data_IF_090826128617
#
_entry.id   IF_090826128617
#
_cell.length_a   1.000
_cell.length_b   1.000
_cell.length_c   1.000
_cell.angle_alpha   90.00
_cell.angle_beta   90.00
_cell.angle_gamma   90.00
#
_symmetry.space_group_name_H-M   'P 1'
#
loop_
_entity.id
_entity.type
_entity.pdbx_description
1 polymer ?
#
# COMPACT_ATOMS: atom_id res chain seq x y z
N UNK A 1 2.39 7.19 -22.50
CA UNK A 1 2.35 6.37 -20.86
C UNK A 1 1.21 5.50 -20.80
N UNK A 2 1.32 4.48 -20.99
CA UNK A 2 0.52 3.23 -20.78
C UNK A 2 0.26 3.62 -19.27
N UNK A 3 -1.16 3.98 -18.58
CA UNK A 3 -1.14 3.42 -17.19
C UNK A 3 -1.33 2.67 -16.86
N UNK A 4 -0.33 2.13 -15.56
CA UNK A 4 -1.08 0.98 -14.53
C UNK A 4 -1.84 0.99 -13.71
N UNK A 5 -2.47 2.12 -13.96
CA UNK A 5 -4.28 2.11 -13.70
C UNK A 5 -4.96 1.34 -14.91
N UNK A 6 -4.49 1.29 -16.22
CA UNK A 6 -5.36 0.12 -17.16
C UNK A 6 -4.91 -1.09 -16.48
N UNK A 7 -3.68 -1.33 -16.07
CA UNK A 7 -3.64 -3.01 -15.29
C UNK A 7 -4.42 -3.10 -14.32
N UNK A 8 -4.83 -2.22 -13.62
CA UNK A 8 -5.76 -2.41 -12.50
C UNK A 8 -6.99 -2.52 -12.14
N UNK A 9 -7.55 -1.93 -13.52
CA UNK A 9 -8.84 -2.20 -13.93
C UNK A 9 -9.38 -3.36 -14.54
N UNK A 10 -8.83 -4.59 -14.73
CA UNK A 10 -8.99 -5.41 -15.69
C UNK A 10 -8.95 -7.14 -14.61
N UNK A 11 -8.68 -6.60 -13.51
CA UNK A 11 -9.23 -8.16 -12.66
C UNK A 11 -9.78 -7.66 -11.53
N UNK A 12 -10.68 -9.00 -10.97
CA UNK A 12 -11.82 -8.32 -9.78
C UNK A 12 -11.30 -8.18 -8.88
N UNK A 13 -11.77 -7.11 -8.03
CA UNK A 13 -11.03 -6.37 -6.80
C UNK A 13 -11.87 -6.81 -5.51
N UNK A 14 -11.35 -7.26 -4.45
CA UNK A 14 -12.00 -7.13 -3.39
C UNK A 14 -12.11 -5.73 -2.91
N UNK A 15 -13.10 -4.85 -2.44
CA UNK A 15 -13.58 -3.82 -1.94
C UNK A 15 -13.81 -4.35 -0.55
N UNK A 16 -13.05 -3.48 0.13
CA UNK A 16 -13.02 -2.94 1.59
C UNK A 16 -14.20 -1.77 2.05
N UNK A 17 -14.66 -1.42 3.07
CA UNK A 17 -15.33 -0.26 3.27
C UNK A 17 -15.78 0.46 2.10
N UNK A 18 -16.24 -0.06 1.16
CA UNK A 18 -17.09 0.67 -0.06
C UNK A 18 -18.31 1.74 1.26
N UNK A 19 -17.93 2.79 1.00
CA UNK A 19 -19.26 3.96 1.37
C UNK A 19 -18.70 4.71 0.59
N UNK A 20 -19.63 5.92 0.75
CA UNK A 20 -19.47 7.92 -0.23
C UNK A 20 -18.14 8.34 0.37
N UNK A 21 -17.52 7.88 1.27
CA UNK A 21 -16.27 8.63 1.52
C UNK A 21 -15.11 7.78 0.79
N UNK A 22 -15.22 6.73 0.43
CA UNK A 22 -13.83 6.27 -0.33
C UNK A 22 -14.08 4.74 -0.23
N UNK A 23 -12.83 3.89 -0.51
CA UNK A 23 -12.96 2.46 -0.56
C UNK A 23 -11.57 1.77 -0.40
N UNK A 24 -10.92 0.73 -0.21
CA UNK A 24 -9.95 -0.03 -0.02
C UNK A 24 -10.41 -0.88 -0.93
N UNK A 25 -9.45 -1.45 -2.03
CA UNK A 25 -9.37 -2.41 -2.55
C UNK A 25 -8.21 -3.29 -2.54
N UNK A 26 -7.93 -4.45 -3.00
CA UNK A 26 -6.90 -5.67 -3.25
C UNK A 26 -7.40 -6.23 -3.82
N UNK A 27 -6.36 -6.52 -5.13
CA UNK A 27 -6.34 -7.68 -6.01
C UNK A 27 -6.05 -8.76 -5.71
N UNK A 28 -6.87 -9.96 -5.81
CA UNK A 28 -6.62 -11.57 -5.64
C UNK A 28 -5.16 -12.27 -5.93
N UNK A 29 -5.24 -12.20 -4.43
CA UNK A 29 -3.24 -13.29 -5.00
C UNK A 29 -3.13 -13.84 -6.01
N UNK A 30 -2.17 -14.13 -6.22
CA UNK A 30 -2.03 -14.92 -7.45
C UNK A 30 -1.94 -16.80 -7.28
N UNK A 31 -1.42 -17.52 -8.06
CA UNK A 31 -1.42 -18.86 -8.04
C UNK A 31 -0.30 -19.20 -7.06
N UNK A 32 0.58 -18.69 -6.53
CA UNK A 32 1.15 -18.87 -5.25
C UNK A 32 0.96 -18.40 -4.18
N UNK A 33 -0.31 -18.06 -4.18
CA UNK A 33 -0.73 -17.00 -3.13
C UNK A 33 -0.01 -15.93 -2.36
N UNK A 34 0.61 -15.20 -3.26
CA UNK A 34 1.17 -13.95 -3.14
C UNK A 34 0.83 -12.83 -3.23
N UNK A 35 0.47 -11.61 -2.59
CA UNK A 35 -0.11 -10.56 -2.89
C UNK A 35 0.42 -9.61 -4.17
N UNK A 36 -0.98 -9.26 -4.88
CA UNK A 36 -0.32 -8.74 -6.20
C UNK A 36 -0.73 -7.27 -6.32
N UNK A 37 -1.13 -6.32 -5.17
CA UNK A 37 -1.80 -4.84 -5.32
C UNK A 37 -2.64 -4.80 -4.61
N UNK A 38 -2.63 -3.60 -4.32
CA UNK A 38 -3.61 -3.11 -3.27
C UNK A 38 -3.71 -1.40 -3.65
N UNK A 39 -4.96 -0.61 -3.19
CA UNK A 39 -5.43 0.75 -3.34
C UNK A 39 -6.12 1.03 -2.41
N UNK A 40 -6.00 2.23 -2.34
CA UNK A 40 -7.17 3.08 -1.33
C UNK A 40 -7.60 4.12 -2.88
N UNK A 41 -8.94 4.81 -2.32
CA UNK A 41 -9.30 5.54 -2.92
C UNK A 41 -10.13 6.62 -2.06
N UNK A 42 -10.20 8.06 -1.67
CA UNK A 42 -10.38 8.79 -1.01
C UNK A 42 -11.54 9.75 -1.38
N UNK A 43 -12.42 10.32 -1.05
CA UNK A 43 -13.57 11.17 -1.75
C UNK A 43 -13.97 11.98 -0.67
N UNK A 44 -13.30 13.07 -0.17
CA UNK A 44 -13.27 14.34 0.57
C UNK A 44 -13.50 14.01 2.52
N UNK A 45 -13.62 12.27 2.79
CA UNK A 45 -13.71 12.10 3.91
C UNK A 45 -12.81 11.11 3.98
N UNK A 46 -12.54 10.16 5.47
CA UNK A 46 -11.62 9.53 6.11
C UNK A 46 -12.93 8.47 7.01
N UNK A 47 -12.91 7.45 6.48
CA UNK A 47 -13.68 6.58 7.64
C UNK A 47 -12.80 6.63 9.07
N UNK A 48 -13.43 6.34 9.69
CA UNK A 48 -13.05 5.87 11.23
C UNK A 48 -13.04 4.38 11.55
N UNK A 49 -12.03 3.50 11.33
CA UNK A 49 -11.52 2.67 11.37
C UNK A 49 -11.32 2.28 12.76
N UNK A 50 -12.04 1.65 13.15
CA UNK A 50 -12.57 1.30 14.94
C UNK A 50 -11.37 -0.62 14.66
N UNK A 51 -11.53 -1.30 13.85
CA UNK A 51 -11.06 -2.71 13.96
C UNK A 51 -9.79 -2.85 13.96
N UNK A 52 -9.40 -3.58 15.09
CA UNK A 52 -7.91 -3.74 15.13
C UNK A 52 -7.84 -5.29 14.52
N UNK A 53 -6.82 -5.57 13.35
CA UNK A 53 -6.84 -6.63 12.50
C UNK A 53 -5.70 -7.48 13.58
N UNK A 54 -6.21 -9.00 12.86
CA UNK A 54 -5.62 -9.89 13.19
C UNK A 54 -4.10 -10.11 12.54
N UNK A 55 -3.21 -10.63 13.17
CA UNK A 55 -1.72 -10.60 12.70
C UNK A 55 -1.94 -11.78 11.92
N UNK A 56 -1.58 -11.48 10.12
CA UNK A 56 -1.24 -11.98 9.25
C UNK A 56 -0.18 -12.13 8.86
N UNK A 57 0.60 -13.70 8.47
CA UNK A 57 2.01 -14.17 8.09
C UNK A 57 2.27 -13.91 6.50
N UNK A 58 2.82 -12.77 5.72
CA UNK A 58 3.24 -13.35 4.60
C UNK A 58 3.58 -14.40 4.05
N UNK A 59 2.83 -15.23 2.80
CA UNK A 59 3.32 -16.13 2.13
C UNK A 59 5.41 -15.79 1.58
N UNK A 60 5.91 -17.01 2.01
CA UNK A 60 7.38 -16.80 1.57
C UNK A 60 8.22 -15.89 2.46
N UNK A 61 8.00 -15.30 3.74
CA UNK A 61 8.70 -14.45 4.89
C UNK A 61 9.61 -15.30 5.28
N UNK A 62 10.86 -14.62 5.43
CA UNK A 62 12.01 -15.44 5.18
C UNK A 62 12.58 -15.57 7.23
N UNK A 63 13.03 -16.55 7.31
CA UNK A 63 12.91 -16.57 9.04
C UNK A 63 14.20 -15.60 9.15
N UNK A 64 14.86 -15.12 8.66
CA UNK A 64 16.49 -14.03 8.62
C UNK A 64 15.88 -13.33 9.20
N UNK A 65 16.60 -12.53 9.94
CA UNK A 65 16.58 -11.18 10.54
C UNK A 65 16.32 -10.22 9.48
N UNK A 66 16.05 -8.94 9.88
CA UNK A 66 15.87 -7.80 8.55
C UNK A 66 14.51 -7.81 7.89
N UNK A 67 13.95 -8.99 7.89
CA UNK A 67 12.46 -9.39 6.64
C UNK A 67 11.29 -8.99 8.05
N UNK A 68 10.07 -8.42 7.53
CA UNK A 68 8.72 -8.39 8.36
C UNK A 68 7.37 -8.80 7.60
N UNK A 69 6.55 -9.37 7.65
CA UNK A 69 4.83 -9.11 7.29
C UNK A 69 4.79 -7.69 7.16
N UNK A 70 4.65 -7.17 6.06
CA UNK A 70 4.18 -5.59 5.86
C UNK A 70 2.80 -5.81 5.33
N UNK A 71 1.81 -5.28 5.66
CA UNK A 71 0.93 -4.75 4.33
C UNK A 71 1.45 -3.52 3.28
N UNK A 72 1.01 -3.74 2.41
CA UNK A 72 1.48 -3.34 1.04
C UNK A 72 0.92 -1.83 1.08
N UNK A 73 -0.13 -1.17 1.57
CA UNK A 73 -0.81 -0.25 2.49
C UNK A 73 -1.14 -0.33 3.65
N UNK A 74 -0.58 0.70 4.49
CA UNK A 74 -0.81 0.21 5.87
C UNK A 74 -2.22 0.33 6.24
N UNK A 75 -2.73 0.59 8.13
CA UNK A 75 -3.58 1.48 8.80
C UNK A 75 -3.14 2.61 9.18
N UNK A 76 -2.51 3.17 8.28
CA UNK A 76 -2.36 4.58 8.32
C UNK A 76 -3.55 5.47 6.97
N UNK A 77 -3.62 4.35 6.20
CA UNK A 77 -4.45 4.75 4.82
C UNK A 77 -5.21 3.91 4.87
N UNK A 78 -5.79 3.57 6.67
CA UNK A 78 -7.21 2.78 6.60
C UNK A 78 -7.40 1.41 5.79
N UNK A 79 -6.39 1.10 5.24
CA UNK A 79 -6.48 -0.49 5.36
C UNK A 79 -6.38 -1.39 5.67
N UNK A 80 -7.40 -2.65 5.79
CA UNK A 80 -6.88 -3.55 6.79
C UNK A 80 -5.89 -4.60 5.97
N UNK A 81 -5.55 -5.20 7.53
CA UNK A 81 -4.46 -6.28 7.39
C UNK A 81 -5.02 -7.89 6.95
N UNK A 82 -4.93 -7.93 5.33
CA UNK A 82 -5.17 -9.41 5.04
C UNK A 82 -4.18 -9.97 4.41
N UNK A 83 -4.56 -11.36 3.58
CA UNK A 83 -3.34 -12.15 2.63
C UNK A 83 -3.55 -11.43 1.48
N UNK A 84 -4.18 -10.77 0.82
CA UNK A 84 -4.17 -10.12 -0.55
C UNK A 84 -3.40 -8.53 0.08
N UNK A 85 -3.25 -8.42 0.91
CA UNK A 85 -2.47 -6.85 1.27
C UNK A 85 -0.81 -7.07 2.17
N UNK A 86 -0.95 -8.55 2.28
CA UNK A 86 0.59 -8.61 3.20
C UNK A 86 1.82 -9.37 2.18
N UNK A 87 2.98 -8.87 2.29
CA UNK A 87 4.11 -9.32 1.59
C UNK A 87 5.41 -9.17 2.62
N UNK A 88 6.22 -10.14 1.97
CA UNK A 88 7.56 -10.35 2.93
C UNK A 88 8.05 -8.75 2.53
N UNK A 89 8.63 -8.14 3.59
CA UNK A 89 9.35 -6.66 3.05
C UNK A 89 10.72 -6.49 4.33
N UNK A 90 11.50 -5.97 3.32
CA UNK A 90 12.49 -5.56 4.86
C UNK A 90 12.31 -4.42 5.54
N UNK A 91 12.52 -4.35 6.88
CA UNK A 91 12.62 -3.21 7.77
C UNK A 91 13.28 -2.04 7.24
N UNK A 92 13.95 -2.00 6.39
CA UNK A 92 14.17 -0.32 5.72
C UNK A 92 13.39 0.01 4.31
N UNK A 93 13.27 -0.85 3.86
CA UNK A 93 11.77 -0.75 2.82
C UNK A 93 9.82 -0.12 3.50
N UNK A 94 10.14 -0.87 4.54
CA UNK A 94 8.59 -0.94 5.67
C UNK A 94 9.05 0.51 5.90
N UNK A 95 9.76 0.49 6.91
CA UNK A 95 9.93 1.99 7.08
C UNK A 95 10.30 3.31 5.91
N UNK A 96 10.30 2.94 4.90
CA UNK A 96 10.20 4.38 3.46
C UNK A 96 8.95 4.15 3.36
N UNK A 97 8.61 3.23 3.12
CA UNK A 97 7.06 3.02 2.71
C UNK A 97 6.04 3.53 3.50
N UNK A 98 5.80 3.85 4.86
CA UNK A 98 5.11 4.21 6.01
C UNK A 98 5.88 5.72 6.20
N UNK A 99 6.89 5.34 6.81
CA UNK A 99 7.35 7.19 7.35
C UNK A 99 7.44 8.25 6.51
N UNK A 100 7.74 7.54 4.98
CA UNK A 100 7.62 9.14 4.14
C UNK A 100 6.77 8.62 2.85
N UNK A 101 6.66 7.78 2.71
CA UNK A 101 5.37 7.96 1.08
C UNK A 101 3.97 7.86 1.66
N UNK A 102 4.02 7.03 2.46
CA UNK A 102 2.42 6.98 2.84
C UNK A 102 2.15 7.98 3.67
N UNK A 103 3.15 8.71 4.42
CA UNK A 103 2.88 10.13 5.08
C UNK A 103 2.86 10.71 4.64
N UNK A 104 3.48 11.03 3.32
CA UNK A 104 3.43 12.25 2.20
C UNK A 104 1.97 12.17 1.60
N UNK A 105 1.09 10.83 1.17
CA UNK A 105 -0.04 10.63 0.36
C UNK A 105 -0.87 11.32 1.56
N UNK A 106 -0.51 10.70 2.66
CA UNK A 106 -1.55 11.49 4.01
C UNK A 106 -1.25 12.78 4.48
N UNK A 107 -0.64 13.41 4.63
CA UNK A 107 -0.13 14.61 4.68
C UNK A 107 -1.19 15.64 3.57
N UNK A 108 -0.56 15.26 2.20
CA UNK A 108 -1.48 15.54 1.10
C UNK A 108 -3.06 15.75 1.48
N UNK A 109 -2.92 14.72 1.49
CA UNK A 109 -4.78 14.70 1.34
C UNK A 109 -5.81 15.17 2.61
N UNK A 110 -4.97 15.38 3.88
CA UNK A 110 -5.68 15.68 5.15
C UNK A 110 -5.73 17.16 4.82
N UNK A 111 -4.22 17.56 3.75
CA UNK A 111 -4.32 19.53 3.85
C UNK A 111 -5.14 19.56 2.89
N UNK A 112 -5.66 19.03 1.67
CA UNK A 112 -6.38 19.43 0.86
C UNK A 112 -8.21 19.31 1.25
N UNK A 113 -8.28 17.78 2.32
CA UNK A 113 -9.38 17.82 2.66
C UNK A 113 -9.57 19.05 4.16
N UNK A 114 -8.93 19.83 3.82
CA UNK A 114 -9.47 21.12 5.07
C UNK A 114 -8.89 20.60 6.69
N UNK A 115 -8.44 19.37 6.76
CA UNK A 115 -8.06 19.06 7.86
C UNK A 115 -6.62 19.32 8.21
N UNK A 116 -6.21 19.28 10.23
CA UNK A 116 -4.99 19.75 10.43
C UNK A 116 -4.37 18.13 11.54
N UNK A 117 -3.15 18.07 10.69
CA UNK A 117 -2.80 16.75 12.09
C UNK A 117 -2.28 17.29 12.34
N UNK A 118 -2.33 16.46 13.98
CA UNK A 118 -2.52 14.79 13.98
C UNK A 118 -4.45 15.31 14.23
N UNK A 119 -4.87 13.87 13.80
CA UNK A 119 -6.43 13.79 13.31
C UNK A 119 -7.43 14.07 14.24
N UNK A 120 -8.54 15.09 13.57
CA UNK A 120 -9.78 15.06 14.61
C UNK A 120 -10.59 13.95 14.13
N UNK A 121 -11.21 13.36 14.66
CA UNK A 121 -11.87 12.16 14.46
C UNK A 121 -13.58 12.58 13.23
N UNK A 122 -13.59 13.57 13.15
CA UNK A 122 -14.69 14.11 12.67
C UNK A 122 -14.56 15.27 11.21
N UNK A 123 -13.17 14.83 10.58
CA UNK A 123 -12.92 15.84 9.59
C UNK A 123 -13.24 15.15 8.24
N UNK A 124 -14.49 15.75 7.69
CA UNK A 124 -15.35 15.93 6.72
C UNK A 124 -14.76 17.47 6.10
N UNK A 125 -14.31 17.27 4.89
CA UNK A 125 -14.03 18.94 4.55
C UNK A 125 -15.10 19.20 3.60
N UNK A 126 -15.45 19.89 3.56
CA UNK A 126 -16.43 20.51 2.60
C UNK A 126 -16.23 20.94 1.20
N UNK A 127 -14.99 20.21 1.18
CA UNK A 127 -14.63 20.10 -0.72
C UNK A 127 -14.20 18.87 -1.07
N UNK A 128 -15.03 18.44 -2.33
CA UNK A 128 -14.75 17.33 -2.97
C UNK A 128 -13.23 17.38 -3.24
N UNK A 129 -12.37 16.35 -2.81
CA UNK A 129 -10.98 15.78 -3.02
C UNK A 129 -10.82 14.54 -3.39
N UNK A 130 -10.64 13.96 -4.44
CA UNK A 130 -10.24 12.51 -4.44
C UNK A 130 -8.51 12.45 -5.01
N UNK A 131 -8.89 11.62 -4.20
CA UNK A 131 -7.20 10.96 -4.06
C UNK A 131 -6.85 9.44 -4.44
N UNK A 132 -5.95 9.24 -4.86
CA UNK A 132 -5.94 7.81 -5.01
C UNK A 132 -4.62 7.19 -4.63
N UNK A 133 -3.89 6.19 -4.14
CA UNK A 133 -2.67 5.70 -3.90
C UNK A 133 -3.19 3.92 -4.19
N UNK A 134 -2.30 3.68 -4.83
CA UNK A 134 -1.92 2.42 -5.33
C UNK A 134 -0.76 1.76 -5.35
N UNK A 135 -0.35 0.26 -5.10
CA UNK A 135 0.93 -0.17 -4.68
C UNK A 135 0.82 -1.54 -5.13
N UNK A 136 1.80 -1.98 -6.32
CA UNK A 136 2.17 -3.21 -6.80
C UNK A 136 3.36 -3.76 -6.64
N UNK A 137 3.43 -4.73 -5.49
CA UNK A 137 4.39 -5.93 -5.57
C UNK A 137 4.82 -6.00 -7.30
N UNK A 138 6.23 -6.40 -7.46
CA UNK A 138 7.22 -6.95 -8.65
C UNK A 138 7.73 -8.18 -8.03
N UNK A 139 7.52 -9.13 -8.46
CA UNK A 139 8.21 -10.23 -8.45
C UNK A 139 8.75 -11.22 -9.41
N UNK A 140 9.75 -11.77 -9.55
CA UNK A 140 10.51 -12.47 -10.64
C UNK A 140 10.21 -14.15 -10.52
N UNK A 141 9.47 -14.59 -11.65
CA UNK A 141 9.28 -15.97 -11.68
C UNK A 141 8.17 -16.81 -10.42
N UNK A 142 8.77 -17.41 -9.95
CA UNK A 142 8.27 -18.14 -8.91
C UNK A 142 8.74 -17.73 -7.55
N UNK A 143 9.62 -16.62 -7.26
CA UNK A 143 9.96 -16.20 -6.07
C UNK A 143 8.73 -15.52 -5.20
N UNK A 144 8.90 -15.76 -3.82
CA UNK A 144 7.49 -15.33 -2.73
C UNK A 144 8.17 -13.85 -2.15
N UNK A 145 8.98 -13.09 -2.57
CA UNK A 145 9.54 -12.03 -2.27
C UNK A 145 9.62 -10.88 -3.57
N UNK A 146 9.00 -9.87 -2.68
CA UNK A 146 9.05 -9.25 -4.11
C UNK A 146 10.18 -8.29 -4.51
N UNK A 147 10.68 -8.09 -5.51
CA UNK A 147 11.93 -7.41 -5.56
C UNK A 147 11.98 -5.49 -5.42
N UNK A 148 10.60 -5.46 -5.64
CA UNK A 148 10.79 -3.54 -5.71
C UNK A 148 8.67 -3.25 -5.73
N UNK A 149 8.23 -2.57 -5.13
CA UNK A 149 7.02 -2.07 -5.69
C UNK A 149 6.85 -0.57 -6.21
N UNK A 150 5.78 -0.66 -7.31
CA UNK A 150 5.59 0.17 -8.08
C UNK A 150 4.30 1.28 -7.32
N UNK A 151 4.32 1.96 -6.71
CA UNK A 151 3.51 2.98 -6.31
C UNK A 151 3.26 3.67 -7.52
N UNK A 152 1.44 4.41 -7.43
CA UNK A 152 0.81 5.06 -8.31
C UNK A 152 0.32 5.88 -7.68
N UNK A 153 0.21 7.86 -7.52
CA UNK A 153 -0.48 8.59 -6.67
C UNK A 153 -1.20 9.52 -7.19
N UNK A 154 -2.64 9.60 -7.54
CA UNK A 154 -2.95 10.53 -7.99
C UNK A 154 -4.15 11.50 -7.33
N UNK A 155 -4.42 12.93 -7.58
CA UNK A 155 -5.09 13.38 -7.09
C UNK A 155 -6.08 14.74 -8.02
N UNK A 156 -7.13 14.77 -7.58
CA UNK A 156 -8.49 15.73 -8.42
C UNK A 156 -7.62 16.89 -8.69
N UNK A 157 -7.02 17.53 -8.18
CA UNK A 157 -6.20 19.02 -8.09
C UNK A 157 -4.53 18.60 -9.32
N UNK A 158 -4.99 17.45 -9.93
CA UNK A 158 -3.92 17.22 -11.10
C UNK A 158 -2.69 16.79 -10.27
N UNK A 159 -2.35 16.51 -9.01
CA UNK A 159 -1.38 15.88 -8.85
C UNK A 159 -0.95 14.55 -9.39
N UNK A 160 0.13 14.06 -9.41
CA UNK A 160 0.05 12.93 -9.69
C UNK A 160 1.93 12.53 -9.38
N UNK A 161 2.15 11.14 -9.16
CA UNK A 161 3.35 11.02 -8.87
C UNK A 161 3.26 9.35 -8.94
N UNK A 162 4.81 8.86 -9.46
CA UNK A 162 4.89 7.74 -9.83
C UNK A 162 6.52 7.48 -8.75
N UNK A 163 6.46 5.61 -8.62
CA UNK A 163 7.50 6.13 -7.22
C UNK A 163 7.84 4.36 -7.66
N UNK A 164 9.02 4.07 -7.93
CA UNK A 164 9.09 2.55 -7.29
C UNK A 164 10.38 2.28 -6.57
N UNK A 165 10.12 1.15 -5.54
CA UNK A 165 10.75 1.09 -4.10
C UNK A 165 11.52 -0.24 -4.15
N UNK A 166 12.61 -0.09 -3.84
CA UNK A 166 13.33 -1.66 -3.81
C UNK A 166 13.15 -2.32 -3.07
N UNK A 167 12.65 -3.35 -2.91
CA UNK A 167 12.48 -4.00 -1.28
C UNK A 167 14.13 -4.38 -0.81
N UNK A 168 14.61 -3.91 -0.49
CA UNK A 168 16.48 -3.66 0.20
C UNK A 168 16.77 -3.05 0.96
N UNK A 169 18.30 -3.31 1.31
CA UNK A 169 18.76 -2.63 2.32
C UNK A 169 20.13 -1.98 1.76
N UNK A 170 20.54 -1.06 1.82
CA UNK A 170 21.44 0.11 1.48
C UNK A 170 22.33 -1.11 1.70
N UNK A 171 23.37 -0.61 0.50
CA UNK A 171 24.67 -1.65 0.51
C UNK A 171 24.83 -3.00 1.03
N UNK A 172 23.69 -4.01 0.69
CA UNK A 172 23.83 -5.01 0.74
C UNK A 172 23.12 -5.48 -0.92
N UNK A 173 23.21 -6.98 -0.72
CA UNK A 173 22.57 -8.25 -1.79
C UNK A 173 21.63 -8.69 -1.32
N UNK A 174 20.59 -8.91 -1.78
CA UNK A 174 19.35 -9.76 -1.38
C UNK A 174 19.23 -10.92 -2.31
N UNK A 175 19.10 -12.10 -1.86
CA UNK A 175 18.77 -13.21 -2.44
C UNK A 175 17.03 -13.47 -2.74
N UNK A 176 16.57 -13.16 -3.55
CA UNK A 176 14.73 -12.64 -3.27
C UNK A 176 13.94 -14.42 -3.34
N UNK A 177 14.70 -15.28 -3.29
CA UNK A 177 14.51 -16.89 -3.30
C UNK A 177 14.62 -17.42 -2.38
N UNK A 178 15.33 -16.83 -1.17
CA UNK A 178 16.00 -17.70 -0.07
C UNK A 178 15.57 -16.45 1.58
N UNK A 179 15.37 -15.23 0.47
CA UNK A 179 15.69 -13.85 2.00
C UNK A 179 17.26 -13.80 2.14
N UNK A 180 18.29 -14.16 1.29
CA UNK A 180 19.66 -13.78 2.73
C UNK A 180 19.88 -12.57 2.29
N UNK A 181 20.34 -11.80 2.96
CA UNK A 181 20.59 -10.53 3.24
C UNK A 181 22.46 -10.71 3.54
N UNK A 182 23.04 -10.08 2.35
CA UNK A 182 24.80 -10.33 2.24
C UNK A 182 25.50 -8.76 2.35
#
# INVERSE_FOLDING_TARGET
MNSLITQYSDRPVQAEWNNNLGHATYRPTDALGRATGAGVHFNACTPVRTQQDEPVTAVGLPHSDGWVSAPLISSQLWASTNTSNIVPMTKETQSSLYNVIEYDALKRFMSNAGGNYPFPTDVCAHKSFDFTYTIIPVYEGDELIPREFVIDMFASDGYAKHIVVSNGVPGKTIDYRTGAIN
#
